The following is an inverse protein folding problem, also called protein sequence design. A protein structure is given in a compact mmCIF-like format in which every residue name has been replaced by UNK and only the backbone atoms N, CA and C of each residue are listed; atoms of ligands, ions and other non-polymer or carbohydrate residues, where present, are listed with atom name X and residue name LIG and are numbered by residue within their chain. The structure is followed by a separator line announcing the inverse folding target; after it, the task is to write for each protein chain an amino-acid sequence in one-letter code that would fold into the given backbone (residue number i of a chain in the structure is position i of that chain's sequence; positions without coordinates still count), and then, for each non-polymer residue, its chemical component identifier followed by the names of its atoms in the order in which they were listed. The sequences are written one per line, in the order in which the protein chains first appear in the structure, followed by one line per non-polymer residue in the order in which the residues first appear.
data_IF_314941145578
#
_entry.id   IF_314941145578
#
_cell.length_a   1.000
_cell.length_b   1.000
_cell.length_c   1.000
_cell.angle_alpha   90.00
_cell.angle_beta   90.00
_cell.angle_gamma   90.00
#
_symmetry.space_group_name_H-M   'P 1'
#
loop_
_entity.id
_entity.type
_entity.pdbx_description
1 polymer ?
#
# COMPACT_ATOMS: atom_id res chain seq x y z
N UNK A 1 -6.00 14.26 5.46
CA UNK A 1 -5.16 13.00 5.35
C UNK A 1 -4.18 12.55 4.58
N UNK A 2 -4.29 13.54 3.58
CA UNK A 2 -2.99 13.47 2.67
C UNK A 2 -1.99 14.35 3.12
N UNK A 3 -2.20 15.49 3.57
CA UNK A 3 -1.31 16.47 4.70
C UNK A 3 -0.46 15.70 5.41
N UNK A 4 -1.25 14.92 6.56
CA UNK A 4 -0.89 13.77 7.35
C UNK A 4 0.25 12.65 6.97
N UNK A 5 -0.43 12.16 5.98
CA UNK A 5 0.34 11.24 5.11
C UNK A 5 1.75 11.83 4.43
N UNK A 6 2.01 12.53 4.29
CA UNK A 6 3.32 13.26 3.48
C UNK A 6 4.05 13.68 4.80
N UNK A 7 3.35 14.19 5.83
CA UNK A 7 3.98 14.95 7.14
C UNK A 7 4.71 13.68 7.63
N UNK A 8 3.89 12.38 7.83
CA UNK A 8 4.19 11.23 8.69
C UNK A 8 5.94 10.74 7.37
N UNK A 9 5.36 10.45 6.47
CA UNK A 9 6.42 10.38 5.49
C UNK A 9 7.61 10.91 5.77
N UNK A 10 7.69 11.98 5.54
CA UNK A 10 9.02 13.60 5.66
C UNK A 10 9.30 13.36 7.20
N UNK A 11 8.61 13.14 8.42
CA UNK A 11 9.21 12.44 9.44
C UNK A 11 9.67 11.06 9.90
N UNK A 12 9.83 9.79 9.44
CA UNK A 12 9.72 8.86 8.87
C UNK A 12 11.26 9.29 8.33
N UNK A 13 11.50 10.13 7.55
CA UNK A 13 12.63 9.74 6.50
C UNK A 13 13.58 9.60 7.02
N UNK A 14 14.47 9.17 8.05
CA UNK A 14 15.39 8.39 8.76
C UNK A 14 15.15 6.98 9.28
N UNK A 15 13.70 6.54 9.15
CA UNK A 15 13.42 5.34 9.64
C UNK A 15 13.66 4.25 7.83
N UNK A 16 13.23 4.82 6.87
CA UNK A 16 13.15 4.62 6.01
C UNK A 16 14.42 4.97 5.20
N UNK A 17 15.43 5.56 5.20
CA UNK A 17 17.15 5.29 4.83
C UNK A 17 17.79 4.09 5.60
N UNK A 18 17.60 3.92 7.08
CA UNK A 18 18.12 3.23 7.44
C UNK A 18 17.31 1.54 6.94
N UNK A 19 15.98 1.69 7.08
CA UNK A 19 15.23 0.24 6.63
C UNK A 19 15.99 -0.21 5.33
N UNK A 20 16.31 0.63 4.32
CA UNK A 20 16.91 0.64 2.61
C UNK A 20 18.17 0.14 2.97
N UNK A 21 18.75 0.55 4.01
CA UNK A 21 20.68 0.14 3.90
C UNK A 21 20.41 -0.99 4.09
N UNK A 22 19.86 -1.01 5.61
CA UNK A 22 19.63 -2.99 6.56
C UNK A 22 19.58 -3.76 5.04
N UNK A 23 18.65 -3.60 4.65
CA UNK A 23 18.15 -4.40 3.52
C UNK A 23 19.06 -4.45 2.15
N UNK A 24 19.86 -3.54 1.64
CA UNK A 24 20.91 -3.76 1.07
C UNK A 24 22.26 -4.51 2.00
N UNK A 25 22.39 -4.23 2.87
CA UNK A 25 23.15 -4.94 3.79
C UNK A 25 22.84 -6.73 4.01
N UNK A 26 22.10 -6.97 4.18
CA UNK A 26 21.17 -7.87 4.70
C UNK A 26 21.25 -8.97 3.41
N UNK A 27 20.71 -8.05 2.08
CA UNK A 27 21.20 -8.96 0.74
C UNK A 27 23.02 -9.44 0.71
N UNK A 28 23.60 -8.43 1.21
CA UNK A 28 25.35 -9.08 1.06
C UNK A 28 25.71 -9.80 2.30
N UNK A 29 24.72 -9.66 3.21
CA UNK A 29 25.20 -10.87 4.03
C UNK A 29 25.02 -12.17 4.31
N UNK A 30 23.38 -12.46 3.20
CA UNK A 30 22.92 -13.69 2.95
C UNK A 30 24.12 -14.49 1.91
N UNK A 31 25.31 -13.94 1.95
CA UNK A 31 26.67 -14.52 1.22
C UNK A 31 27.12 -15.31 2.61
N UNK A 32 26.95 -15.13 3.80
CA UNK A 32 27.85 -15.29 5.04
C UNK A 32 26.85 -15.81 5.97
N UNK A 33 26.98 -17.46 5.89
CA UNK A 33 26.36 -18.07 7.01
C UNK A 33 25.84 -17.92 8.16
N UNK A 34 24.61 -18.15 8.11
CA UNK A 34 23.63 -17.84 9.20
C UNK A 34 24.40 -18.37 10.72
N UNK A 35 23.90 -17.66 11.93
CA UNK A 35 24.22 -17.91 12.84
C UNK A 35 23.94 -19.07 13.88
N UNK A 36 23.76 -20.62 12.56
CA UNK A 36 22.91 -21.51 13.22
C UNK A 36 22.14 -21.90 14.33
N UNK A 37 21.51 -20.76 14.41
CA UNK A 37 20.26 -20.88 15.34
C UNK A 37 18.94 -20.65 14.42
N UNK A 38 17.83 -22.33 14.87
CA UNK A 38 16.64 -21.91 13.99
C UNK A 38 15.50 -20.66 13.90
N UNK A 39 15.81 -20.23 15.35
CA UNK A 39 15.01 -18.81 15.40
C UNK A 39 16.01 -17.59 13.63
N UNK A 40 17.38 -17.49 13.38
CA UNK A 40 17.76 -16.20 12.09
C UNK A 40 17.91 -17.38 11.15
N UNK A 41 16.93 -18.08 10.82
CA UNK A 41 16.54 -18.74 9.81
C UNK A 41 15.29 -18.25 8.69
N UNK A 42 15.58 -17.38 7.96
CA UNK A 42 14.68 -16.45 7.34
C UNK A 42 14.53 -17.02 5.71
N UNK A 43 13.79 -16.72 4.83
CA UNK A 43 13.41 -17.04 3.86
C UNK A 43 14.96 -16.41 2.93
N UNK A 44 15.62 -17.04 2.07
CA UNK A 44 16.78 -16.51 1.36
C UNK A 44 16.42 -15.34 0.12
N UNK A 45 17.34 -13.96 0.40
CA UNK A 45 16.78 -13.17 -0.49
C UNK A 45 16.77 -13.12 -2.06
N UNK A 46 17.30 -14.12 -2.30
CA UNK A 46 16.85 -14.32 -3.90
C UNK A 46 15.54 -15.35 -4.06
N UNK A 47 14.76 -15.91 -3.06
CA UNK A 47 13.76 -16.23 -3.12
C UNK A 47 12.31 -15.17 -3.43
N UNK A 48 12.83 -14.32 -2.34
CA UNK A 48 12.39 -13.27 -1.95
C UNK A 48 11.88 -12.11 -3.33
N UNK A 49 13.33 -11.91 -4.10
CA UNK A 49 13.19 -10.97 -5.41
C UNK A 49 12.87 -11.89 -6.52
N UNK A 50 13.06 -13.55 -6.63
CA UNK A 50 12.40 -14.14 -7.49
C UNK A 50 10.59 -14.35 -7.69
N UNK A 51 10.11 -14.59 -6.19
CA UNK A 51 8.83 -14.19 -6.36
C UNK A 51 8.26 -12.93 -6.39
N UNK A 52 8.52 -11.93 -6.14
CA UNK A 52 8.48 -10.40 -6.19
C UNK A 52 8.40 -10.23 -7.74
N UNK A 53 9.80 -10.86 -8.78
CA UNK A 53 9.30 -10.67 -10.11
C UNK A 53 8.73 -11.28 -10.75
N UNK A 54 8.30 -12.47 -10.30
CA UNK A 54 6.98 -13.66 -10.80
C UNK A 54 5.53 -12.93 -10.48
N UNK A 55 5.46 -12.15 -9.21
CA UNK A 55 4.63 -11.44 -9.33
C UNK A 55 4.14 -10.34 -10.31
N UNK A 56 5.29 -9.68 -10.45
CA UNK A 56 5.35 -8.49 -11.34
C UNK A 56 4.24 -8.70 -13.06
N UNK A 57 4.44 -10.30 -13.30
CA UNK A 57 3.50 -10.82 -14.27
C UNK A 57 2.03 -10.20 -14.64
N UNK A 58 1.37 -11.48 -13.83
CA UNK A 58 0.08 -11.11 -13.35
C UNK A 58 -0.38 -9.64 -12.86
N UNK A 59 0.62 -8.77 -11.82
CA UNK A 59 0.45 -7.67 -11.54
C UNK A 59 -0.02 -6.58 -13.36
N UNK A 60 1.11 -6.85 -14.30
CA UNK A 60 1.27 -6.14 -15.44
C UNK A 60 0.00 -6.78 -16.40
N UNK A 61 -0.95 -7.89 -16.36
CA UNK A 61 -1.57 -8.52 -16.98
C UNK A 61 -3.00 -7.93 -16.45
N UNK A 62 -2.71 -7.53 -15.53
CA UNK A 62 -4.18 -7.46 -14.92
C UNK A 62 -4.29 -5.93 -15.11
N UNK A 63 -3.58 -5.12 -15.14
CA UNK A 63 -3.51 -3.34 -15.34
C UNK A 63 -3.86 -3.83 -16.77
N UNK A 64 -3.09 -4.34 -17.85
CA UNK A 64 -3.07 -3.94 -19.25
C UNK A 64 -4.67 -4.99 -19.56
N UNK A 65 -5.10 -5.69 -18.76
CA UNK A 65 -6.90 -6.33 -19.36
C UNK A 65 -7.39 -5.27 -19.04
N UNK A 66 -7.42 -4.54 -17.89
CA UNK A 66 -8.59 -3.24 -17.35
C UNK A 66 -8.30 -2.52 -18.22
N UNK A 67 -6.81 -1.55 -18.40
CA UNK A 67 -6.98 -0.53 -19.25
C UNK A 67 -7.02 -0.82 -20.75
N UNK A 68 -6.54 -1.97 -21.35
CA UNK A 68 -6.26 -2.01 -22.91
C UNK A 68 -4.93 -1.29 -23.21
N UNK A 69 -4.48 -0.10 -22.41
CA UNK A 69 -3.41 -0.01 -22.80
C UNK A 69 -1.94 -0.22 -22.52
N UNK A 70 -0.59 -0.20 -22.84
CA UNK A 70 0.42 -0.95 -22.55
C UNK A 70 1.53 0.29 -21.62
N UNK A 71 1.06 1.56 -21.81
CA UNK A 71 2.41 2.48 -21.38
C UNK A 71 1.49 2.56 -19.66
N UNK A 72 0.07 2.96 -19.73
CA UNK A 72 -0.27 2.66 -18.31
C UNK A 72 0.14 1.92 -17.42
N UNK A 73 0.51 -0.02 -18.34
CA UNK A 73 0.45 -0.62 -17.38
C UNK A 73 2.13 -0.92 -17.11
N UNK A 74 2.65 -0.74 -17.99
CA UNK A 74 4.22 -0.45 -17.88
C UNK A 74 4.31 0.47 -16.14
N UNK A 75 3.79 1.54 -16.28
CA UNK A 75 4.13 2.87 -15.53
C UNK A 75 3.47 2.16 -14.08
N UNK A 76 2.00 1.86 -14.16
CA UNK A 76 1.89 0.72 -13.18
C UNK A 76 2.90 0.18 -12.37
N UNK A 77 3.35 -1.26 -12.78
CA UNK A 77 4.71 -1.27 -12.24
C UNK A 77 5.36 -0.45 -11.33
N UNK A 78 5.88 0.34 -11.95
CA UNK A 78 6.79 1.22 -11.56
C UNK A 78 6.55 1.69 -10.10
N UNK A 79 4.86 2.11 -10.55
CA UNK A 79 4.57 2.60 -9.42
C UNK A 79 4.55 1.85 -8.26
N UNK A 80 3.39 0.92 -8.51
CA UNK A 80 3.34 -0.26 -7.40
C UNK A 80 5.06 -0.76 -6.78
N UNK A 81 5.90 -1.08 -7.20
CA UNK A 81 7.20 -1.15 -6.84
C UNK A 81 7.90 -0.30 -5.89
N UNK A 82 7.46 0.55 -6.34
CA UNK A 82 8.12 1.99 -5.71
C UNK A 82 7.55 2.36 -4.90
N UNK A 83 6.00 2.77 -5.10
CA UNK A 83 5.23 2.98 -3.66
C UNK A 83 5.17 2.06 -3.05
N UNK A 84 4.67 1.11 -3.91
CA UNK A 84 4.62 -0.49 -2.86
C UNK A 84 6.14 -0.61 -1.56
N UNK A 85 6.84 -0.87 -2.17
CA UNK A 85 8.14 -0.54 -1.25
C UNK A 85 8.57 0.26 -0.09
N UNK A 86 8.03 1.31 -0.37
CA UNK A 86 8.25 3.04 0.05
C UNK A 86 7.16 2.60 1.37
N UNK A 87 5.91 2.40 1.08
CA UNK A 87 5.06 2.08 1.82
C UNK A 87 4.86 1.08 2.76
N UNK A 88 4.99 -0.30 2.16
CA UNK A 88 5.29 -1.33 3.72
C UNK A 88 6.49 -0.96 4.02
N UNK A 89 7.72 -0.51 3.93
CA UNK A 89 9.08 0.04 4.93
C UNK A 89 7.76 0.87 6.01
N UNK A 90 6.96 1.79 5.67
CA UNK A 90 6.71 2.82 6.21
C UNK A 90 5.57 2.45 7.38
N UNK A 91 4.89 1.15 6.75
CA UNK A 91 3.69 0.27 7.39
C UNK A 91 4.51 -0.33 8.65
N UNK A 92 5.54 -1.35 7.78
CA UNK A 92 5.84 -1.99 8.97
C UNK A 92 6.64 -1.53 10.05
N UNK A 93 7.33 -0.01 9.60
CA UNK A 93 7.74 0.46 11.06
C UNK A 93 6.77 1.17 11.97
N UNK A 94 5.87 1.74 11.27
CA UNK A 94 4.60 2.29 12.37
C UNK A 94 4.07 1.38 13.17
N UNK A 95 3.63 -0.02 12.50
CA UNK A 95 3.16 -1.65 13.23
C UNK A 95 3.88 -1.61 14.60
N UNK A 96 6.02 -1.75 14.13
CA UNK A 96 6.87 -1.39 15.26
C UNK A 96 6.37 -0.70 16.10
N UNK A 97 5.82 0.35 15.97
CA UNK A 97 5.99 1.32 17.19
C UNK A 97 4.65 1.67 18.19
N UNK A 98 3.25 1.71 17.00
CA UNK A 98 1.99 1.91 17.18
C UNK A 98 1.26 0.45 17.29
N UNK A 99 1.20 -0.66 16.88
CA UNK A 99 0.99 -1.62 16.48
C UNK A 99 0.05 -1.71 15.09
N UNK A 100 -0.46 -2.86 14.50
CA UNK A 100 -0.61 -2.97 13.10
C UNK A 100 -2.34 -2.57 12.89
N UNK A 101 -2.97 -2.32 13.67
CA UNK A 101 -4.35 -1.78 14.08
C UNK A 101 -4.02 -0.28 13.82
N UNK A 102 -3.25 0.42 14.46
CA UNK A 102 -3.51 1.61 14.69
C UNK A 102 -2.59 2.32 13.30
N UNK A 103 -1.72 1.37 11.98
CA UNK A 103 -1.38 1.39 10.84
C UNK A 103 -2.00 2.49 9.87
N UNK A 104 -1.36 3.48 9.73
CA UNK A 104 -2.06 4.69 8.51
C UNK A 104 -2.42 4.55 7.56
N UNK A 105 -2.84 3.19 7.00
CA UNK A 105 -3.30 2.84 5.65
C UNK A 105 -3.76 3.64 4.82
N UNK A 106 -5.11 4.55 5.00
CA UNK A 106 -6.42 4.64 4.77
C UNK A 106 -4.94 6.52 3.93
N UNK A 107 -4.66 7.04 4.74
CA UNK A 107 -3.90 7.98 4.22
C UNK A 107 -2.38 7.54 3.09
N UNK A 108 -1.94 6.89 3.32
CA UNK A 108 -1.14 6.34 2.30
C UNK A 108 -1.85 5.70 1.17
N UNK A 109 -3.12 4.95 1.06
CA UNK A 109 -3.56 4.64 0.17
C UNK A 109 -4.08 5.62 -1.11
N UNK A 110 -4.70 6.90 -0.21
CA UNK A 110 -5.04 8.33 -0.47
C UNK A 110 -3.82 8.89 -1.81
N UNK A 111 -2.72 8.71 -1.11
CA UNK A 111 -1.64 9.27 -1.74
C UNK A 111 -1.08 8.70 -3.29
N UNK A 112 -1.17 7.61 -2.67
CA UNK A 112 -1.18 6.23 -4.05
C UNK A 112 -2.08 6.97 -5.32
N UNK A 113 -3.43 7.09 -4.87
CA UNK A 113 -4.73 6.86 -5.29
C UNK A 113 -4.24 8.21 -6.31
N UNK A 114 -3.88 9.62 -5.95
CA UNK A 114 -3.58 10.92 -6.24
C UNK A 114 -2.27 10.82 -7.24
N UNK A 115 -1.34 9.94 -6.71
CA UNK A 115 -0.15 9.83 -7.87
C UNK A 115 -0.30 9.28 -8.68
N UNK A 116 -1.21 8.37 -8.67
CA UNK A 116 -1.46 7.42 -9.78
C UNK A 116 -2.02 8.07 -10.75
N UNK A 117 -3.20 8.76 -10.07
CA UNK A 117 -4.91 9.26 -10.99
C UNK A 117 -4.07 10.46 -11.92
N UNK A 118 -3.09 11.56 -10.99
CA UNK A 118 -2.62 12.81 -11.73
C UNK A 118 -1.41 11.94 -12.65
N UNK A 119 -0.73 10.94 -12.58
CA UNK A 119 0.46 10.27 -14.02
C UNK A 119 -0.25 9.97 -15.04
N UNK A 120 -1.55 9.51 -14.30
CA UNK A 120 -2.46 8.52 -16.02
C UNK A 120 -3.40 9.80 -16.24
N UNK A 121 -3.82 11.16 -15.73
CA UNK A 121 -4.42 12.13 -16.35
C UNK A 121 -3.69 12.57 -17.58
N UNK A 122 -2.46 12.97 -16.47
CA UNK A 122 -0.95 13.62 -17.92
C UNK A 122 -0.85 12.81 -18.75
N UNK A 123 -1.04 11.32 -18.76
CA UNK A 123 -0.73 9.91 -19.74
C UNK A 123 -1.82 10.49 -20.96
N UNK A 124 -3.28 10.04 -20.43
CA UNK A 124 -4.25 10.33 -20.98
C UNK A 124 -4.15 11.40 -21.76
N UNK A 125 -4.41 12.90 -21.08
CA UNK A 125 -4.01 14.19 -22.15
C UNK A 125 -3.21 14.17 -22.95
N UNK A 126 -1.92 13.93 -22.54
CA UNK A 126 -0.64 14.10 -23.62
C UNK A 126 -0.77 13.21 -24.71
N UNK A 127 -1.01 11.90 -24.44
CA UNK A 127 -0.93 10.48 -25.50
C UNK A 127 -1.97 10.35 -26.50
N UNK A 128 -3.51 10.04 -25.43
CA UNK A 128 -4.35 9.21 -25.98
C UNK A 128 -5.33 10.28 -25.89
N UNK A 129 -5.46 11.55 -25.66
CA UNK A 129 -6.34 12.43 -26.22
C UNK A 129 -7.82 12.57 -25.42
N UNK A 130 -7.72 11.86 -24.37
CA UNK A 130 -8.41 12.23 -23.15
C UNK A 130 -9.59 11.06 -23.02
N UNK A 131 -9.65 10.29 -24.20
CA UNK A 131 -11.06 9.23 -24.55
C UNK A 131 -11.08 7.99 -23.70
N UNK A 132 -9.58 7.50 -22.90
CA UNK A 132 -9.45 6.17 -22.18
C UNK A 132 -9.85 6.81 -20.38
N UNK A 133 -10.97 7.71 -20.16
CA UNK A 133 -11.45 8.23 -18.47
C UNK A 133 -11.12 6.66 -18.03
N UNK A 134 -12.54 6.17 -18.17
CA UNK A 134 -12.91 4.84 -17.27
C UNK A 134 -12.48 3.84 -17.01
N UNK A 135 -11.39 3.58 -17.81
CA UNK A 135 -10.60 2.71 -18.01
C UNK A 135 -9.27 2.61 -17.09
N UNK A 136 -8.99 3.63 -17.14
CA UNK A 136 -7.83 4.56 -16.35
C UNK A 136 -8.34 4.65 -14.83
N UNK A 137 -9.47 5.10 -14.54
CA UNK A 137 -9.75 5.16 -13.59
C UNK A 137 -10.04 3.64 -12.81
N UNK A 138 -10.34 2.50 -13.01
CA UNK A 138 -10.16 1.26 -12.87
C UNK A 138 -8.78 0.95 -12.39
N UNK A 139 -7.92 1.38 -13.60
CA UNK A 139 -6.38 0.77 -12.81
C UNK A 139 -6.02 1.62 -12.38
N UNK A 140 -5.83 2.60 -11.63
CA UNK A 140 -5.67 3.45 -10.77
C UNK A 140 -6.03 2.71 -9.25
N UNK A 141 -7.20 2.91 -9.16
CA UNK A 141 -7.65 1.74 -7.96
C UNK A 141 -7.33 0.60 -7.90
N UNK A 142 -6.73 0.01 -8.92
CA UNK A 142 -6.05 -2.04 -9.08
C UNK A 142 -4.77 -1.42 -8.28
N UNK A 143 -4.26 -0.27 -8.97
CA UNK A 143 -2.72 0.12 -8.48
C UNK A 143 -2.89 0.34 -7.13
N UNK A 144 -3.64 1.10 -6.74
CA UNK A 144 -3.45 1.48 -5.20
C UNK A 144 -3.92 0.21 -4.16
N UNK A 145 -4.94 -0.34 -4.56
CA UNK A 145 -4.90 -1.70 -4.06
C UNK A 145 -4.26 -2.52 -3.64
N UNK A 146 -2.97 -2.96 -4.74
CA UNK A 146 -1.51 -3.68 -4.80
C UNK A 146 -1.13 -2.92 -3.70
N UNK A 147 -0.60 -1.76 -4.08
CA UNK A 147 0.66 -0.57 -2.54
C UNK A 147 -0.31 -1.44 -1.38
N UNK A 148 -1.80 -0.54 -1.15
CA UNK A 148 -2.39 -0.76 0.20
C UNK A 148 -2.46 -2.29 0.19
N UNK A 149 -1.91 -3.24 -0.29
CA UNK A 149 -2.15 -4.42 0.23
C UNK A 149 -0.83 -4.82 0.71
N UNK A 150 0.57 -4.41 0.21
CA UNK A 150 1.99 -4.77 0.19
C UNK A 150 1.71 -3.73 1.76
N UNK A 151 1.23 -2.62 2.31
CA UNK A 151 1.35 -1.90 3.32
C UNK A 151 0.67 -2.38 4.41
N UNK A 152 -0.19 -3.02 4.37
CA UNK A 152 -1.20 -4.10 5.48
C UNK A 152 -0.43 -4.73 5.57
N UNK A 153 0.24 -6.08 4.82
CA UNK A 153 1.02 -7.04 4.95
C UNK A 153 2.25 -7.01 5.48
N UNK A 154 2.72 -5.69 5.21
CA UNK A 154 3.79 -5.85 6.25
C UNK A 154 3.65 -5.32 7.23
N UNK A 155 2.50 -5.13 8.11
CA UNK A 155 2.25 -4.72 9.22
C UNK A 155 1.99 -5.91 10.09
N UNK A 156 1.04 -6.54 9.49
CA UNK A 156 1.07 -7.83 10.21
C UNK A 156 2.16 -8.53 10.23
N UNK A 157 2.90 -9.07 9.08
CA UNK A 157 3.93 -9.91 9.08
C UNK A 157 4.87 -9.45 10.08
N UNK A 158 5.32 -8.24 10.20
CA UNK A 158 6.18 -7.43 11.53
C UNK A 158 5.66 -8.32 12.61
N UNK A 159 4.65 -7.64 13.16
CA UNK A 159 3.80 -8.50 14.31
C UNK A 159 4.06 -9.78 14.64
N UNK A 160 3.88 -11.03 13.03
CA UNK A 160 3.66 -12.14 13.38
C UNK A 160 5.02 -12.66 13.85
N UNK A 161 6.28 -12.00 12.98
CA UNK A 161 7.49 -12.27 13.30
C UNK A 161 8.33 -12.14 14.66
N UNK A 162 7.57 -10.72 15.40
CA UNK A 162 8.08 -10.70 16.71
C UNK A 162 7.42 -11.37 17.62
N UNK A 163 6.31 -12.43 17.28
CA UNK A 163 5.34 -13.27 17.96
C UNK A 163 6.52 -14.37 17.80
N UNK A 164 6.51 -14.74 17.01
CA UNK A 164 7.48 -15.74 16.53
C UNK A 164 8.87 -15.82 17.55
N UNK A 165 9.06 -14.69 17.07
CA UNK A 165 10.56 -15.01 18.14
C UNK A 165 10.54 -15.02 19.24
N UNK A 166 9.36 -14.57 19.73
CA UNK A 166 9.35 -14.65 21.34
C UNK A 166 9.17 -15.98 21.72
N UNK A 167 8.39 -16.77 20.80
CA UNK A 167 7.82 -18.15 21.14
C UNK A 167 9.07 -19.17 20.64
N UNK A 168 9.90 -18.51 20.26
CA UNK A 168 11.06 -19.52 19.49
C UNK A 168 10.82 -20.38 18.05
N UNK A 169 9.69 -19.55 17.57
CA UNK A 169 9.39 -20.06 15.63
C UNK A 169 10.21 -19.83 14.96
N UNK A 170 10.05 -20.87 13.85
CA UNK A 170 11.48 -20.32 12.59
C UNK A 170 10.95 -19.65 11.64
N UNK A 171 11.41 -18.03 11.89
CA UNK A 171 11.03 -16.80 10.47
C UNK A 171 10.11 -17.87 9.06
N UNK A 172 11.15 -18.28 8.34
CA UNK A 172 10.57 -18.97 7.10
C UNK A 172 9.60 -19.63 7.28
N UNK A 173 9.01 -20.39 8.42
CA UNK A 173 7.80 -21.52 8.13
C UNK A 173 6.66 -20.36 8.30
N UNK A 174 6.90 -19.38 9.11
CA UNK A 174 5.76 -18.27 9.49
C UNK A 174 5.59 -17.70 7.99
N UNK A 175 6.76 -17.20 7.43
CA UNK A 175 6.07 -16.48 5.87
C UNK A 175 5.35 -17.18 5.24
N UNK A 176 6.13 -18.79 5.09
CA UNK A 176 5.17 -19.39 4.21
C UNK A 176 3.81 -19.53 4.85
N UNK A 177 3.83 -20.20 6.04
CA UNK A 177 1.93 -20.04 6.53
C UNK A 177 1.27 -18.89 6.44
N UNK A 178 2.01 -17.45 6.28
CA UNK A 178 1.29 -16.61 5.88
C UNK A 178 1.02 -16.58 5.00
N UNK A 179 1.26 -16.84 3.60
CA UNK A 179 1.42 -16.82 2.45
C UNK A 179 0.30 -17.73 1.85
N UNK A 180 0.13 -18.96 2.70
CA UNK A 180 -1.08 -19.97 2.38
C UNK A 180 -2.17 -19.13 3.02
N UNK A 181 -2.17 -18.54 4.32
CA UNK A 181 -3.17 -18.15 4.69
C UNK A 181 -4.03 -16.77 3.51
N UNK A 182 -3.16 -16.00 2.89
CA UNK A 182 -3.12 -15.09 1.95
C UNK A 182 -3.61 -15.98 0.91
N UNK A 183 -3.36 -17.16 0.21
CA UNK A 183 -3.83 -17.54 -0.52
C UNK A 183 -5.15 -18.06 -0.23
N UNK A 184 -5.43 -18.45 1.09
CA UNK A 184 -6.49 -18.91 1.27
C UNK A 184 -8.05 -17.98 1.19
N UNK A 185 -7.30 -16.57 1.68
CA UNK A 185 -8.53 -15.29 1.61
C UNK A 185 -8.59 -14.98 0.37
N UNK A 186 -7.54 -14.63 -0.50
CA UNK A 186 -7.96 -14.36 -1.71
C UNK A 186 -9.25 -15.27 -2.58
N UNK A 187 -8.94 -16.63 -2.12
CA UNK A 187 -10.09 -16.99 -2.52
C UNK A 187 -11.29 -17.25 -2.29
N UNK A 188 -11.49 -16.73 -0.50
CA UNK A 188 -12.84 -16.68 -0.14
C UNK A 188 -13.50 -14.75 -0.45
N UNK A 189 -13.00 -13.88 0.07
CA UNK A 189 -12.87 -12.63 -0.03
C UNK A 189 -13.36 -12.26 -1.12
N UNK A 190 -13.14 -12.45 -2.70
CA UNK A 190 -13.95 -11.83 -3.54
C UNK A 190 -15.78 -12.62 -3.59
N UNK A 191 -15.64 -13.85 -3.07
CA UNK A 191 -16.63 -14.32 -2.81
C UNK A 191 -17.77 -13.42 -1.83
N UNK A 192 -17.13 -13.20 -0.58
CA UNK A 192 -17.87 -12.68 -0.39
C UNK A 192 -18.42 -11.09 -0.39
N UNK A 193 -17.43 -10.80 -1.13
CA UNK A 193 -17.39 -8.90 -1.40
C UNK A 193 -18.58 -8.64 -2.90
N UNK A 194 -18.61 -9.97 -3.46
CA UNK A 194 -19.74 -9.99 -4.55
C UNK A 194 -21.26 -10.13 -4.13
N UNK A 195 -21.02 -10.96 -2.78
CA UNK A 195 -22.49 -10.90 -2.58
C UNK A 195 -22.65 -9.91 -1.28
N UNK A 196 -21.49 -9.07 -0.94
CA UNK A 196 -21.88 -7.56 -0.28
C UNK A 196 -22.77 -6.59 -1.81
N UNK A 197 -22.32 -7.12 -2.50
CA UNK A 197 -21.78 -5.59 -3.55
C UNK A 197 -23.08 -5.05 -3.84
N UNK A 198 -24.41 -5.80 -3.81
CA UNK A 198 -25.73 -5.37 -4.29
C UNK A 198 -26.07 -4.51 -2.94
N UNK A 199 -25.26 -4.49 -1.77
CA UNK A 199 -25.67 -3.81 -0.51
C UNK A 199 -25.28 -2.54 -0.27
N UNK A 200 -23.72 -2.71 -0.84
CA UNK A 200 -23.08 -1.54 -0.81
C UNK A 200 -23.24 -0.69 -1.67
N UNK A 201 -24.24 -1.37 -3.13
CA UNK A 201 -24.29 0.10 -4.26
C UNK A 201 -25.45 0.31 -3.87
N UNK A 202 -26.90 0.28 -2.96
CA UNK A 202 -28.01 0.37 -2.84
C UNK A 202 -27.85 1.22 -1.53
N UNK A 203 -26.57 1.43 -1.14
CA UNK A 203 -26.15 2.06 -0.10
C UNK A 203 -26.86 1.33 1.54
N UNK A 204 -27.11 0.48 1.55
CA UNK A 204 -27.72 -1.08 2.52
C UNK A 204 -26.58 -0.93 3.48
N UNK A 205 -25.63 -0.58 3.04
CA UNK A 205 -24.10 -0.76 3.83
C UNK A 205 -23.48 -0.33 3.60
N UNK A 206 -22.55 0.89 4.15
CA UNK A 206 -21.90 1.89 4.09
C UNK A 206 -20.41 1.53 3.59
N UNK A 207 -19.71 1.71 2.77
CA UNK A 207 -18.30 2.09 2.44
C UNK A 207 -17.87 3.09 2.18
N UNK A 208 -17.35 4.12 3.35
CA UNK A 208 -17.25 5.16 2.91
C UNK A 208 -15.75 5.53 2.54
N UNK A 209 -14.67 4.28 3.05
CA UNK A 209 -13.13 4.28 2.11
C UNK A 209 -13.84 4.24 0.46
N UNK A 210 -14.04 3.45 0.11
CA UNK A 210 -14.38 3.09 -1.42
C UNK A 210 -15.05 3.74 -2.31
N UNK A 211 -16.04 4.72 -1.84
CA UNK A 211 -16.48 6.44 -2.27
C UNK A 211 -15.38 6.92 -2.27
N UNK A 212 -14.40 7.07 -1.24
CA UNK A 212 -13.90 7.97 -1.23
C UNK A 212 -12.70 8.17 -2.30
N UNK A 213 -12.19 6.64 -2.32
CA UNK A 213 -11.17 6.84 -3.40
C UNK A 213 -11.47 6.96 -4.85
N UNK A 214 -12.78 6.13 -4.96
CA UNK A 214 -13.74 6.47 -6.26
C UNK A 214 -13.48 7.85 -6.92
N UNK A 215 -14.42 8.89 -5.65
CA UNK A 215 -14.43 10.43 -5.84
C UNK A 215 -13.48 10.89 -6.31
N UNK A 216 -12.04 10.94 -5.74
CA UNK A 216 -11.14 11.25 -5.53
C UNK A 216 -10.66 10.71 -6.89
N UNK A 217 -10.36 9.56 -7.61
CA UNK A 217 -10.02 9.38 -9.06
C UNK A 217 -11.13 9.61 -10.13
N UNK A 218 -12.56 9.59 -9.63
CA UNK A 218 -13.02 10.03 -11.03
C UNK A 218 -12.88 12.24 -11.07
N UNK A 219 -12.77 12.64 -9.83
CA UNK A 219 -12.19 14.58 -9.73
C UNK A 219 -10.82 14.44 -10.67
N UNK A 220 -9.85 13.41 -10.45
CA UNK A 220 -8.65 13.92 -11.40
C UNK A 220 -9.24 13.29 -12.63
N UNK A 221 -9.26 12.32 -12.85
CA UNK A 221 -9.42 11.80 -14.27
C UNK A 221 -10.88 12.46 -14.88
N UNK A 222 -11.77 12.96 -14.49
CA UNK A 222 -12.91 13.68 -15.00
C UNK A 222 -12.59 14.49 -15.21
N UNK A 223 -12.00 15.39 -14.40
CA UNK A 223 -11.89 17.14 -14.11
C UNK A 223 -13.13 17.36 -13.35
N UNK A 224 -13.46 17.10 -12.66
CA UNK A 224 -14.94 16.86 -11.62
C UNK A 224 -14.48 17.35 -10.54
N UNK A 225 -12.77 17.56 -10.24
CA UNK A 225 -12.54 17.69 -8.45
C UNK A 225 -12.85 19.37 -8.26
N UNK A 226 -13.62 19.25 -7.08
CA UNK A 226 -13.47 20.27 -6.18
C UNK A 226 -12.14 21.12 -5.52
N UNK A 227 -11.37 21.76 -6.12
CA UNK A 227 -10.76 22.44 -5.60
C UNK A 227 -10.44 22.75 -4.45
N UNK A 228 -11.48 23.64 -4.40
CA UNK A 228 -11.61 24.39 -3.09
C UNK A 228 -12.17 24.01 -1.91
N UNK A 229 -12.83 22.59 -1.58
CA UNK A 229 -12.65 21.04 -0.66
C UNK A 229 -11.30 21.31 -0.53
N UNK A 230 -10.38 20.92 -1.58
CA UNK A 230 -9.46 20.28 -1.14
C UNK A 230 -8.90 20.93 -0.17
N UNK A 231 -8.52 22.24 -0.83
CA UNK A 231 -7.16 23.63 -0.10
C UNK A 231 -7.92 23.73 1.40
N UNK A 232 -9.14 23.93 1.19
CA UNK A 232 -9.74 24.04 2.91
C UNK A 232 -9.76 22.92 3.47
N UNK A 233 -9.29 21.52 3.21
CA UNK A 233 -9.51 20.49 3.86
C UNK A 233 -8.16 20.26 4.29
N UNK A 234 -6.89 20.70 3.24
CA UNK A 234 -5.48 20.74 3.38
C UNK A 234 -4.61 21.72 4.31
N UNK A 235 -5.75 23.30 4.29
CA UNK A 235 -5.33 24.47 5.02
C UNK A 235 -5.49 23.71 6.49
N UNK A 236 -6.85 22.82 6.83
CA UNK A 236 -7.18 22.41 8.23
C UNK A 236 -6.48 21.53 8.79
N UNK A 237 -5.72 20.64 7.81
CA UNK A 237 -4.67 19.60 8.33
C UNK A 237 -3.61 20.02 8.53
N UNK A 238 -3.09 21.49 7.51
CA UNK A 238 -1.63 21.85 8.17
C UNK A 238 -1.85 22.71 9.48
N UNK A 239 -3.18 23.37 9.85
CA UNK A 239 -2.92 24.20 10.88
C UNK A 239 -3.10 23.22 12.21
N UNK A 240 -3.70 22.05 12.32
CA UNK A 240 -3.69 21.14 13.14
C UNK A 240 -2.21 20.47 13.25
N UNK A 241 -1.45 19.68 12.08
CA UNK A 241 -0.38 19.84 12.24
C UNK A 241 1.17 20.76 13.13
N UNK A 242 0.68 22.25 12.43
CA UNK A 242 1.29 23.12 13.12
C UNK A 242 1.17 23.92 14.77
N UNK A 243 -0.04 23.43 15.36
CA UNK A 243 -0.64 23.37 16.07
C UNK A 243 0.28 22.17 17.01
N UNK A 244 0.93 21.34 16.81
CA UNK A 244 1.44 19.78 17.49
C UNK A 244 0.14 19.09 17.80
N UNK A 245 -1.20 19.20 17.51
CA UNK A 245 -1.97 18.28 17.97
C UNK A 245 -2.05 17.48 17.33
N UNK A 246 -1.58 16.51 17.48
CA UNK A 246 -1.23 15.17 16.79
C UNK A 246 -2.11 14.09 17.38
N UNK A 247 -2.98 13.87 16.91
CA UNK A 247 -4.24 12.76 16.72
C UNK A 247 -3.34 11.40 17.04
N UNK A 248 -2.70 11.10 16.32
CA UNK A 248 -1.77 9.85 16.91
C UNK A 248 -1.02 9.89 18.11
N UNK A 249 -0.37 10.59 18.81
CA UNK A 249 -0.24 10.91 19.45
C UNK A 249 -0.61 11.02 21.43
N UNK A 250 -2.31 11.32 21.08
CA UNK A 250 -3.02 11.82 22.25
C UNK A 250 -4.23 10.68 22.18
N UNK A 251 -4.27 9.40 21.64
CA UNK A 251 -4.29 8.31 22.02
C UNK A 251 -3.91 7.58 23.63
N UNK A 252 -4.52 7.52 24.42
CA UNK A 252 -3.70 6.84 25.75
C UNK A 252 -3.58 5.59 25.71
N UNK A 253 -2.26 5.41 25.15
CA UNK A 253 -1.82 3.86 25.22
C UNK A 253 -2.68 3.26 26.50
N UNK A 254 -3.44 1.75 26.42
CA UNK A 254 -3.33 0.88 27.34
C UNK A 254 -3.00 0.75 28.42
#
# INVERSE_FOLDING_TARGET
MLVGGLYTLVIMREALIKGITEMIEATKQTVTKGSGLRTDEDLPAKSIALTCAAMAVPMFFMVWLVSGLLLPAILSLIIIFTAGFLFAAVAGYMAGIVGSSNNPLSGVTIIVVILTATTFALLNSLVYGGENTAELQVAVIGVAAFVACAGAISGDNLQDLKTGYIVGATPWRQQIGQVVGVAAGALVIPLVLNLLADQIINGDLEAPQAFLMASITNGILGGGMDWSMVFMGAGIAFCLIALRHCLLYTSPSP
#
